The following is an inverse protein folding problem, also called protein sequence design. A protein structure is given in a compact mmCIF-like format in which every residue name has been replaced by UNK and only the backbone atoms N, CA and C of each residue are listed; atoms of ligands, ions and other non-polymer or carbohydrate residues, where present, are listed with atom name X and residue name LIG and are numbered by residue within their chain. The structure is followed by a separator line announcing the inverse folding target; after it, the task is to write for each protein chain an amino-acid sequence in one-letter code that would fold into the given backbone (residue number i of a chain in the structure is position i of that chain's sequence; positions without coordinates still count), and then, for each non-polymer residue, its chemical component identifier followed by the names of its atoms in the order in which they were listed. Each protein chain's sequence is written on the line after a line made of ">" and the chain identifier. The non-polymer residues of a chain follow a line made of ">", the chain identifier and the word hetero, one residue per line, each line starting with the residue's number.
data_IF_626913274017
#
_entry.id   IF_626913274017
#
_cell.length_a   1.000
_cell.length_b   1.000
_cell.length_c   1.000
_cell.angle_alpha   90.00
_cell.angle_beta   90.00
_cell.angle_gamma   90.00
#
_symmetry.space_group_name_H-M   'P 1'
#
loop_
_entity.id
_entity.type
_entity.pdbx_description
1 polymer ?
#
# COMPACT_ATOMS: atom_id res chain seq x y z
N UNK A 1 9.85 -3.24 -15.95
CA UNK A 1 11.69 -2.74 -15.66
C UNK A 1 12.54 -1.08 -15.97
N UNK A 2 12.17 -1.24 -17.35
CA UNK A 2 12.79 0.25 -17.64
C UNK A 2 12.09 1.46 -16.42
N UNK A 3 11.15 1.54 -16.01
CA UNK A 3 10.57 3.02 -15.04
C UNK A 3 11.15 2.97 -13.64
N UNK A 4 11.42 1.53 -13.28
CA UNK A 4 12.11 1.35 -11.74
C UNK A 4 13.93 2.01 -12.18
N UNK A 5 14.67 1.80 -13.46
CA UNK A 5 15.81 1.84 -13.36
C UNK A 5 15.79 3.51 -13.91
N UNK A 6 14.81 3.96 -14.61
CA UNK A 6 14.60 5.37 -14.63
C UNK A 6 14.84 6.15 -13.30
N UNK A 7 14.04 5.45 -12.20
CA UNK A 7 13.86 6.36 -10.95
C UNK A 7 15.32 6.54 -9.88
N UNK A 8 15.79 5.20 -10.34
CA UNK A 8 17.17 4.90 -9.41
C UNK A 8 18.06 4.90 -9.93
N UNK A 9 19.32 5.83 -10.28
CA UNK A 9 20.68 5.98 -10.57
C UNK A 9 21.38 6.50 -9.56
N UNK A 10 20.69 6.89 -8.56
CA UNK A 10 22.09 7.65 -7.77
C UNK A 10 22.04 6.77 -6.41
N UNK A 11 23.37 6.96 -5.56
CA UNK A 11 23.87 6.09 -4.71
C UNK A 11 23.16 6.70 -3.15
N UNK A 12 22.45 7.97 -3.36
CA UNK A 12 21.96 8.72 -2.33
C UNK A 12 20.55 8.26 -2.11
N UNK A 13 19.55 7.51 -3.55
CA UNK A 13 18.45 7.42 -3.71
C UNK A 13 18.01 6.34 -2.48
N UNK A 14 16.87 7.02 -1.81
CA UNK A 14 16.30 6.64 -0.48
C UNK A 14 14.96 5.87 -1.20
N UNK A 15 14.85 4.49 -0.67
CA UNK A 15 13.46 3.73 -1.01
C UNK A 15 12.81 3.15 0.17
N UNK A 16 11.45 3.43 0.29
CA UNK A 16 10.54 3.10 1.22
C UNK A 16 9.55 2.29 0.39
N UNK A 17 9.69 0.66 0.82
CA UNK A 17 8.53 -0.58 0.89
C UNK A 17 7.72 -0.55 1.57
N UNK A 18 6.51 -0.63 1.73
CA UNK A 18 5.42 -0.55 2.24
C UNK A 18 5.08 -1.89 2.36
N UNK A 19 4.12 -2.21 3.13
CA UNK A 19 3.02 -3.77 3.13
C UNK A 19 2.05 -3.80 4.44
N UNK A 20 0.87 -4.09 3.72
CA UNK A 20 -0.05 -4.90 4.56
C UNK A 20 0.22 -5.52 6.26
N UNK A 21 -0.48 -4.95 7.40
CA UNK A 21 -0.36 -5.22 8.41
C UNK A 21 -0.75 -6.89 8.30
N UNK A 22 -1.03 -7.27 10.18
CA UNK A 22 -1.88 -8.64 10.48
C UNK A 22 -3.25 -8.85 10.00
N UNK A 23 -3.94 -7.36 9.79
CA UNK A 23 -5.12 -7.83 9.86
C UNK A 23 -5.76 -7.83 8.23
N UNK A 24 -4.71 -8.26 7.51
CA UNK A 24 -5.18 -8.53 6.03
C UNK A 24 -4.81 -10.16 5.95
N UNK A 25 -5.73 -10.79 6.07
CA UNK A 25 -5.63 -12.03 6.25
C UNK A 25 -5.48 -12.85 4.70
N UNK A 26 -4.24 -12.59 4.80
CA UNK A 26 -2.77 -13.57 4.05
C UNK A 26 -1.69 -14.15 5.12
N UNK A 27 -1.89 -15.52 4.59
CA UNK A 27 -1.36 -16.64 5.28
C UNK A 27 -0.20 -16.83 4.18
N UNK A 28 1.00 -17.60 4.91
CA UNK A 28 2.58 -17.84 3.92
C UNK A 28 3.09 -16.83 3.42
N UNK A 29 4.39 -16.99 2.77
CA UNK A 29 5.19 -16.51 2.47
C UNK A 29 5.09 -15.06 1.32
N UNK A 30 4.02 -15.04 0.99
CA UNK A 30 3.34 -14.21 -0.41
C UNK A 30 4.11 -12.80 0.11
N UNK A 31 4.23 -11.78 1.41
CA UNK A 31 4.62 -10.64 1.14
C UNK A 31 6.48 -10.96 1.03
N UNK A 32 6.98 -12.20 1.82
CA UNK A 32 8.22 -11.92 1.94
C UNK A 32 9.18 -12.17 0.31
N UNK A 33 8.14 -13.08 -0.24
CA UNK A 33 8.72 -13.60 -1.90
C UNK A 33 8.52 -12.44 -2.59
N UNK A 34 7.31 -11.20 -2.52
CA UNK A 34 7.14 -10.21 -3.16
C UNK A 34 8.16 -8.94 -2.93
N UNK A 35 8.55 -8.81 -1.25
CA UNK A 35 9.64 -7.77 -1.28
C UNK A 35 10.90 -8.58 -1.35
N UNK A 36 11.34 -9.60 -1.91
CA UNK A 36 12.45 -10.23 -2.43
C UNK A 36 12.41 -9.50 -3.44
N UNK A 37 11.52 -9.79 -4.52
CA UNK A 37 11.54 -9.63 -5.59
C UNK A 37 12.00 -8.37 -5.80
N UNK A 38 11.15 -7.46 -5.26
CA UNK A 38 11.85 -6.14 -5.53
C UNK A 38 12.83 -5.93 -4.79
N UNK A 39 12.62 -6.19 -3.99
CA UNK A 39 14.64 -6.50 -3.43
C UNK A 39 15.73 -6.50 -4.30
N UNK A 40 15.55 -7.57 -5.50
CA UNK A 40 16.14 -8.20 -6.58
C UNK A 40 16.53 -6.89 -7.58
N UNK A 41 14.97 -6.81 -8.12
CA UNK A 41 15.13 -5.65 -9.06
C UNK A 41 15.50 -4.61 -8.51
N UNK A 42 15.72 -3.82 -7.41
CA UNK A 42 16.51 -2.73 -6.94
C UNK A 42 17.88 -2.92 -7.49
N UNK A 43 18.50 -4.00 -6.97
CA UNK A 43 19.83 -4.21 -6.22
C UNK A 43 20.25 -4.49 -8.36
N UNK A 44 19.82 -4.66 -9.18
CA UNK A 44 19.97 -5.08 -10.49
C UNK A 44 19.89 -3.63 -11.01
N UNK A 45 19.08 -2.89 -10.24
CA UNK A 45 18.98 -1.20 -11.20
C UNK A 45 20.31 -0.09 -9.61
N UNK A 46 20.99 -0.90 -8.99
CA UNK A 46 22.29 -0.57 -8.73
C UNK A 46 21.65 -0.15 -6.97
N UNK A 47 20.25 -0.16 -6.37
CA UNK A 47 20.02 0.39 -5.63
C UNK A 47 20.39 -1.10 -3.99
N UNK A 48 20.85 -0.78 -3.11
CA UNK A 48 21.62 -1.55 -2.13
C UNK A 48 20.51 -1.75 -0.95
N UNK A 49 20.23 -3.18 -0.10
CA UNK A 49 19.49 -2.83 0.43
C UNK A 49 19.58 -1.83 1.57
N UNK A 50 20.90 -1.11 1.80
CA UNK A 50 21.02 0.13 3.29
C UNK A 50 19.81 1.09 2.87
N UNK A 51 19.40 1.57 1.54
CA UNK A 51 19.06 2.21 0.86
C UNK A 51 17.42 1.93 1.20
N UNK A 52 17.17 1.04 1.39
CA UNK A 52 15.95 0.64 1.75
C UNK A 52 15.57 0.80 3.03
N UNK A 53 14.01 0.97 3.19
CA UNK A 53 13.53 0.83 4.43
C UNK A 53 11.64 -0.16 4.22
N UNK A 54 11.55 -0.72 5.27
CA UNK A 54 10.48 -1.39 5.13
C UNK A 54 9.34 -1.05 6.34
N UNK A 55 8.46 -0.61 5.93
CA UNK A 55 6.98 0.20 6.74
C UNK A 55 5.69 -1.10 6.67
N UNK A 56 5.98 -1.66 7.57
CA UNK A 56 4.33 -2.27 8.11
C UNK A 56 2.96 -0.67 7.86
N UNK A 57 1.97 -0.61 7.42
CA UNK A 57 1.49 0.22 6.93
C UNK A 57 -0.04 -0.75 7.91
N UNK A 58 0.09 -0.34 9.09
CA UNK A 58 -1.23 -0.78 10.17
C UNK A 58 -2.06 0.32 9.96
N UNK A 59 -2.19 1.57 9.76
CA UNK A 59 -3.10 2.58 9.52
C UNK A 59 -3.32 2.97 10.94
N UNK A 60 -4.46 2.78 12.06
CA UNK A 60 -5.15 2.79 12.75
C UNK A 60 -4.81 1.91 13.94
N UNK A 61 -4.43 1.37 13.13
CA UNK A 61 -4.14 -0.10 13.73
C UNK A 61 -2.96 -0.70 15.12
N UNK A 62 -3.13 -0.95 16.58
CA UNK A 62 -1.92 -1.39 16.59
C UNK A 62 -0.54 -1.69 16.45
N UNK A 63 0.68 -0.99 16.62
CA UNK A 63 1.64 -1.39 15.73
C UNK A 63 1.91 -3.11 16.27
N UNK A 64 2.50 -3.82 14.92
CA UNK A 64 2.90 -4.67 14.85
C UNK A 64 3.73 -5.60 15.73
N UNK A 65 3.71 -6.27 16.49
CA UNK A 65 4.99 -6.72 17.49
C UNK A 65 5.49 -7.68 17.01
N UNK A 66 7.28 -7.98 17.24
CA UNK A 66 8.33 -8.16 16.56
C UNK A 66 7.97 -9.78 16.11
N UNK A 67 7.50 -10.59 17.17
CA UNK A 67 6.93 -11.87 16.40
C UNK A 67 5.97 -11.68 15.56
N UNK A 68 5.35 -10.45 15.31
CA UNK A 68 3.62 -10.45 14.33
C UNK A 68 4.75 -10.00 12.88
N UNK A 69 5.68 -9.31 13.20
CA UNK A 69 6.58 -8.91 12.49
C UNK A 69 7.06 -10.02 11.16
N UNK A 70 8.04 -10.75 12.05
CA UNK A 70 8.35 -12.35 11.66
C UNK A 70 7.86 -12.88 10.70
N UNK A 71 6.31 -13.13 11.99
CA UNK A 71 5.01 -14.24 10.78
C UNK A 71 5.52 -13.62 9.28
N UNK A 72 4.92 -12.30 9.27
CA UNK A 72 4.20 -11.18 7.92
C UNK A 72 5.58 -11.78 6.89
N UNK A 73 6.79 -11.33 7.23
CA UNK A 73 8.04 -11.18 6.72
C UNK A 73 8.95 -12.46 7.00
N UNK A 74 9.00 -13.04 7.37
CA UNK A 74 9.75 -14.37 8.25
C UNK A 74 11.36 -13.28 8.30
N UNK A 75 11.70 -14.26 9.46
CA UNK A 75 12.74 -14.42 10.01
C UNK A 75 13.95 -13.58 9.45
N UNK A 76 14.14 -13.83 8.45
CA UNK A 76 15.85 -13.49 7.60
C UNK A 76 15.69 -12.04 7.00
N UNK A 77 14.32 -11.47 6.27
CA UNK A 77 13.80 -10.15 5.91
C UNK A 77 13.79 -9.40 7.35
N UNK A 78 13.68 -9.98 8.40
CA UNK A 78 13.43 -9.01 10.02
C UNK A 78 14.97 -8.61 10.33
N UNK A 79 15.64 -9.98 10.28
CA UNK A 79 17.16 -9.75 10.45
C UNK A 79 18.09 -9.05 9.84
N UNK A 80 17.51 -8.89 8.28
CA UNK A 80 18.25 -8.18 7.49
C UNK A 80 17.88 -6.57 7.88
N UNK A 81 16.69 -6.67 7.76
CA UNK A 81 16.33 -5.08 8.08
C UNK A 81 16.66 -4.50 9.24
N UNK A 82 16.31 -4.98 10.21
CA UNK A 82 16.55 -4.47 11.78
C UNK A 82 15.88 -2.79 12.10
N UNK A 83 16.61 -2.28 12.86
CA UNK A 83 16.50 -0.79 12.76
C UNK A 83 15.82 -0.22 11.43
N UNK A 84 15.94 -0.85 10.34
CA UNK A 84 15.19 -0.02 8.98
C UNK A 84 13.43 -1.04 8.48
N UNK A 85 13.49 -1.46 9.99
CA UNK A 85 11.70 -2.38 9.29
C UNK A 85 11.10 -1.73 10.85
N UNK A 86 10.27 -0.76 10.44
CA UNK A 86 9.37 0.13 11.23
C UNK A 86 7.87 -0.41 11.22
N UNK A 87 7.12 -0.07 12.28
CA UNK A 87 5.70 0.15 11.65
C UNK A 87 4.70 1.62 12.10
N UNK A 88 3.77 1.80 11.19
CA UNK A 88 3.74 3.47 10.60
C UNK A 88 2.58 3.53 12.18
N UNK A 89 3.24 5.09 12.56
CA UNK A 89 2.82 5.61 13.55
C UNK A 89 1.97 6.85 12.98
N UNK A 90 0.81 6.48 13.22
CA UNK A 90 -0.05 7.50 13.11
C UNK A 90 -0.45 8.61 14.08
N UNK A 91 0.15 8.74 15.29
CA UNK A 91 0.19 9.21 16.48
C UNK A 91 1.04 10.11 16.39
N UNK A 92 2.54 9.68 15.87
CA UNK A 92 3.85 10.40 16.18
C UNK A 92 3.90 11.36 14.90
N UNK A 93 3.88 12.98 15.43
CA UNK A 93 3.15 13.85 14.33
C UNK A 93 5.34 14.20 13.74
N UNK A 94 6.33 13.53 14.57
CA UNK A 94 6.79 13.59 13.75
C UNK A 94 7.69 12.67 12.77
N UNK A 95 6.73 11.52 12.75
CA UNK A 95 6.58 10.60 11.76
C UNK A 95 5.63 10.89 10.34
N UNK A 96 4.84 12.24 10.31
CA UNK A 96 3.68 12.51 10.24
C UNK A 96 4.11 13.40 8.20
N UNK A 97 4.01 13.83 7.12
CA UNK A 97 4.11 14.94 6.69
C UNK A 97 2.41 15.38 6.52
N UNK A 98 2.06 16.70 6.50
CA UNK A 98 0.64 16.99 6.44
C UNK A 98 1.04 18.18 4.99
N UNK A 99 0.29 17.42 4.06
CA UNK A 99 -0.14 17.59 2.73
C UNK A 99 -1.45 18.42 2.17
N UNK A 100 -1.46 18.96 3.14
CA UNK A 100 -2.60 20.04 2.82
C UNK A 100 -3.93 19.41 2.75
N UNK A 101 -4.80 19.65 1.56
CA UNK A 101 -6.20 19.52 1.56
C UNK A 101 -6.43 19.21 0.04
N UNK A 102 -7.31 18.20 -0.72
CA UNK A 102 -7.14 17.90 -2.23
C UNK A 102 -8.17 19.66 -2.64
N UNK A 103 -7.80 19.66 -3.82
CA UNK A 103 -8.90 21.13 -4.37
C UNK A 103 -10.43 20.80 -4.46
N UNK A 104 -10.60 19.58 -4.68
CA UNK A 104 -12.28 19.97 -5.06
C UNK A 104 -13.32 19.89 -3.94
N UNK A 105 -12.94 18.88 -3.26
CA UNK A 105 -13.23 18.25 -1.75
C UNK A 105 -13.00 18.67 -0.51
N UNK A 106 -11.52 19.11 -0.32
CA UNK A 106 -11.03 19.84 0.59
C UNK A 106 -10.77 18.66 1.97
N UNK A 107 -10.43 17.41 1.09
CA UNK A 107 -10.16 16.31 2.46
C UNK A 107 -8.73 16.32 2.31
N UNK A 108 -8.66 16.02 3.58
CA UNK A 108 -6.73 16.22 4.28
C UNK A 108 -6.17 15.12 3.67
N UNK A 109 -4.63 15.37 3.70
CA UNK A 109 -4.06 14.25 3.09
C UNK A 109 -2.51 14.39 4.21
N UNK A 110 -2.92 13.43 5.24
CA UNK A 110 -1.52 13.65 5.49
C UNK A 110 -0.86 11.78 5.61
N UNK A 111 0.25 11.71 6.16
CA UNK A 111 1.03 10.52 5.23
C UNK A 111 2.23 10.31 6.11
N UNK A 112 2.83 9.19 6.13
CA UNK A 112 4.29 9.00 6.94
C UNK A 112 4.93 9.80 5.94
N UNK A 113 5.93 10.31 6.61
CA UNK A 113 7.39 10.80 6.31
C UNK A 113 8.16 9.73 5.44
N UNK A 114 7.98 8.12 5.67
CA UNK A 114 8.87 7.72 4.88
C UNK A 114 8.32 7.65 3.09
N UNK A 115 7.12 8.12 3.25
CA UNK A 115 6.35 8.46 1.47
C UNK A 115 7.21 9.60 1.15
N UNK A 116 7.28 10.59 2.05
CA UNK A 116 7.32 11.93 1.50
C UNK A 116 8.87 12.06 0.89
N UNK A 117 9.68 11.58 2.16
CA UNK A 117 11.09 11.41 2.14
C UNK A 117 11.77 10.54 1.24
N UNK A 118 11.29 9.71 0.74
CA UNK A 118 11.98 8.68 -0.04
C UNK A 118 11.87 8.82 -1.55
N UNK A 119 12.64 8.62 -2.49
CA UNK A 119 12.60 9.14 -3.95
C UNK A 119 11.87 8.13 -4.76
N UNK A 120 11.63 6.99 -3.82
CA UNK A 120 10.49 6.22 -4.66
C UNK A 120 9.92 5.16 -3.52
N UNK A 121 8.76 5.36 -3.54
CA UNK A 121 7.60 4.26 -2.95
C UNK A 121 7.39 3.13 -3.16
N UNK A 122 7.44 1.80 -3.17
CA UNK A 122 6.84 0.78 -3.08
C UNK A 122 5.98 0.04 -2.37
N UNK A 123 4.68 0.02 -2.61
CA UNK A 123 3.77 -1.11 -2.04
C UNK A 123 3.30 -2.37 -2.13
N UNK A 124 3.82 -2.90 -1.08
CA UNK A 124 3.02 -5.20 -1.38
C UNK A 124 2.00 -5.03 -0.64
N UNK A 125 1.09 -4.87 -1.46
CA UNK A 125 -0.41 -5.15 -1.51
C UNK A 125 -0.69 -6.39 -1.43
N UNK A 126 -1.75 -6.71 -0.57
CA UNK A 126 -2.39 -8.33 -0.87
C UNK A 126 -3.89 -8.20 -1.28
N UNK A 127 -4.51 -8.15 -2.12
CA UNK A 127 -6.13 -7.81 -2.63
C UNK A 127 -6.89 -9.12 -2.72
N UNK A 128 -8.00 -9.02 -1.84
CA UNK A 128 -8.88 -10.24 -1.07
C UNK A 128 -10.46 -10.22 -1.52
N UNK A 129 -10.95 -8.59 -1.34
CA UNK A 129 -11.98 -8.10 -0.91
C UNK A 129 -12.80 -7.28 -2.17
N UNK A 130 -13.52 -8.05 -3.42
CA UNK A 130 -13.64 -6.88 -4.18
C UNK A 130 -14.19 -5.85 -3.62
N UNK A 131 -14.17 -4.34 -4.49
CA UNK A 131 -14.10 -3.44 -4.63
C UNK A 131 -13.98 -2.66 -2.67
N UNK A 132 -13.33 -3.26 -2.18
CA UNK A 132 -13.04 -2.63 -0.53
C UNK A 132 -11.08 -2.85 -0.38
N UNK A 133 -10.92 -3.89 -1.33
CA UNK A 133 -8.80 -3.60 -1.19
C UNK A 133 -8.59 -3.20 -2.07
N UNK A 134 -7.04 -2.76 -1.78
CA UNK A 134 -6.86 -2.27 -3.12
C UNK A 134 -6.78 -0.85 -3.20
N UNK A 135 -5.74 -0.45 -4.66
CA UNK A 135 -5.87 0.84 -4.87
C UNK A 135 -5.29 1.73 -3.61
N UNK A 136 -5.82 3.55 -3.83
CA UNK A 136 -5.09 4.23 -2.75
C UNK A 136 -5.47 4.01 -1.31
N UNK A 137 -6.49 3.21 -1.12
CA UNK A 137 -6.47 2.41 0.48
C UNK A 137 -5.39 2.19 0.91
N UNK A 138 -4.00 1.39 0.21
CA UNK A 138 -3.22 1.01 0.88
C UNK A 138 -2.33 2.06 1.24
N UNK A 139 -2.21 3.29 0.56
CA UNK A 139 -1.46 4.31 1.02
C UNK A 139 -1.89 5.22 2.41
N UNK A 140 -3.23 6.04 1.21
CA UNK A 140 -4.29 6.99 1.93
C UNK A 140 -4.71 6.69 3.20
N UNK A 141 -5.04 4.78 3.85
CA UNK A 141 -5.41 4.69 5.14
C UNK A 141 -3.85 3.83 5.65
N UNK A 142 -3.26 3.14 5.30
CA UNK A 142 -2.38 2.26 5.46
C UNK A 142 -1.23 3.17 6.27
N UNK A 143 -0.95 4.30 5.39
CA UNK A 143 0.28 5.19 5.99
C UNK A 143 -0.42 6.48 6.37
N UNK A 144 -1.36 6.29 6.94
CA UNK A 144 -2.24 7.56 6.72
C UNK A 144 -2.30 7.79 8.82
N UNK A 145 -3.47 9.32 8.95
CA UNK A 145 -3.27 9.42 10.23
C UNK A 145 -5.18 9.44 10.40
N UNK A 146 -5.50 9.35 11.52
CA UNK A 146 -7.18 10.06 12.07
C UNK A 146 -7.57 11.05 11.35
N UNK A 147 -6.93 12.45 11.10
CA UNK A 147 -7.49 13.10 10.20
C UNK A 147 -7.95 12.93 9.19
N UNK A 148 -7.19 12.35 7.87
CA UNK A 148 -6.90 11.66 6.64
C UNK A 148 -8.69 10.90 6.53
N UNK A 149 -8.22 9.83 7.37
CA UNK A 149 -8.66 8.62 7.33
C UNK A 149 -10.60 8.60 7.31
N UNK A 150 -10.83 9.55 8.78
CA UNK A 150 -11.82 10.04 8.96
C UNK A 150 -13.15 9.69 7.80
N UNK A 151 -12.32 11.12 6.94
CA UNK A 151 -13.36 11.77 5.67
C UNK A 151 -14.09 9.91 4.80
N UNK A 152 -13.41 9.41 5.22
CA UNK A 152 -13.48 8.09 4.45
C UNK A 152 -14.64 6.92 5.28
N UNK A 153 -14.73 7.03 6.51
CA UNK A 153 -15.69 6.66 7.86
C UNK A 153 -16.68 7.14 7.97
N UNK A 154 -17.81 8.15 7.56
CA UNK A 154 -18.81 8.51 7.32
C UNK A 154 -19.99 7.27 6.48
N UNK A 155 -21.13 7.65 6.59
CA UNK A 155 -22.43 6.71 6.64
C UNK A 155 -22.76 6.22 5.03
N UNK A 156 -21.78 7.53 4.33
CA UNK A 156 -22.23 7.81 2.90
C UNK A 156 -21.12 7.20 2.57
N UNK A 157 -19.91 7.25 3.00
CA UNK A 157 -18.63 7.52 2.06
C UNK A 157 -18.56 5.37 2.42
N UNK A 158 -18.78 4.71 3.45
CA UNK A 158 -17.91 3.22 3.16
C UNK A 158 -19.05 2.27 2.85
N UNK A 159 -18.83 1.42 2.11
CA UNK A 159 -19.42 0.38 1.44
C UNK A 159 -18.12 -0.74 0.85
N UNK A 160 -18.98 -1.63 0.90
CA UNK A 160 -18.36 -2.75 0.79
C UNK A 160 -18.49 -3.02 -0.58
N UNK A 161 -19.47 -2.50 -1.35
CA UNK A 161 -20.02 -2.79 -2.61
C UNK A 161 -19.26 -2.06 -3.52
N UNK A 162 -18.83 -2.91 -4.81
CA UNK A 162 -17.92 -2.72 -5.86
C UNK A 162 -18.85 -1.14 -6.54
N UNK A 163 -20.00 -1.16 -6.63
CA UNK A 163 -20.44 -0.35 -7.65
C UNK A 163 -20.83 0.92 -6.88
N UNK A 164 -21.07 1.16 -5.40
CA UNK A 164 -21.36 1.78 -4.43
C UNK A 164 -20.45 2.62 -3.48
N UNK A 165 -19.70 2.37 -3.98
CA UNK A 165 -18.27 2.79 -2.72
C UNK A 165 -17.78 4.10 -3.27
N UNK A 166 -18.22 5.39 -2.16
CA UNK A 166 -17.91 6.68 -2.31
C UNK A 166 -16.37 6.10 -2.08
N UNK A 167 -15.78 5.46 -0.75
CA UNK A 167 -14.58 5.44 0.00
C UNK A 167 -13.41 5.45 -1.14
N UNK A 168 -13.59 4.73 -2.22
CA UNK A 168 -12.41 4.77 -3.35
C UNK A 168 -12.42 5.89 -4.01
N UNK A 169 -13.62 6.96 -4.50
CA UNK A 169 -13.74 8.03 -5.24
C UNK A 169 -12.59 9.01 -4.20
N UNK A 170 -13.08 8.96 -2.72
CA UNK A 170 -12.57 9.95 -1.89
C UNK A 170 -10.90 9.52 -1.82
N UNK A 171 -10.44 8.23 -2.06
CA UNK A 171 -9.42 7.98 -1.91
C UNK A 171 -7.97 8.06 -3.22
N UNK A 172 -9.01 7.73 -4.14
CA UNK A 172 -8.65 8.43 -5.23
C UNK A 172 -8.47 9.74 -5.88
N UNK A 173 -8.96 10.85 -5.21
CA UNK A 173 -8.67 12.34 -5.02
C UNK A 173 -7.41 12.09 -3.81
N UNK A 174 -7.49 11.56 -3.28
CA UNK A 174 -6.63 11.80 -1.75
C UNK A 174 -4.86 11.59 -2.46
N UNK A 175 -4.96 10.39 -3.37
CA UNK A 175 -3.52 9.71 -4.11
C UNK A 175 -3.13 10.50 -4.99
N UNK A 176 -4.00 11.15 -5.74
CA UNK A 176 -3.98 12.17 -7.34
C UNK A 176 -2.69 12.93 -6.28
N UNK A 177 -3.87 13.88 -5.40
CA UNK A 177 -3.38 14.80 -4.67
C UNK A 177 -1.48 14.44 -4.08
N UNK A 178 -1.68 13.14 -3.46
CA UNK A 178 -0.23 12.90 -2.55
C UNK A 178 0.77 12.91 -3.93
N UNK A 179 0.22 11.80 -5.14
CA UNK A 179 1.03 12.48 -5.92
C UNK A 179 1.87 13.41 -6.71
N UNK A 180 0.35 14.18 -7.05
CA UNK A 180 0.63 15.63 -7.37
C UNK A 180 2.10 16.65 -6.46
N UNK A 181 1.68 16.38 -5.19
CA UNK A 181 2.39 17.10 -3.90
C UNK A 181 4.25 16.18 -4.15
N UNK A 182 3.93 15.26 -4.33
CA UNK A 182 5.01 14.29 -4.74
C UNK A 182 6.30 15.09 -5.77
N UNK A 183 5.19 14.88 -6.96
CA UNK A 183 6.24 15.25 -7.96
C UNK A 183 6.33 13.77 -8.59
N UNK A 184 6.06 12.87 -8.26
CA UNK A 184 6.37 11.29 -8.59
C UNK A 184 5.12 10.15 -8.23
N UNK A 185 5.41 9.12 -8.85
CA UNK A 185 4.29 7.69 -8.92
C UNK A 185 4.84 7.36 -7.43
N UNK A 186 3.98 6.74 -6.99
CA UNK A 186 3.64 5.44 -6.18
C UNK A 186 3.63 4.50 -6.59
N UNK A 187 4.14 2.87 -6.60
CA UNK A 187 4.10 1.64 -7.14
C UNK A 187 3.77 1.17 -6.23
N UNK A 188 3.14 -0.11 -7.05
CA UNK A 188 2.52 -1.13 -5.76
C UNK A 188 3.19 -2.62 -6.88
N UNK A 189 3.00 -3.26 -5.70
CA UNK A 189 3.11 -4.95 -6.42
C UNK A 189 1.51 -5.43 -5.46
N UNK A 190 0.40 -5.77 -6.33
CA UNK A 190 -0.81 -5.70 -5.97
C UNK A 190 -1.15 -7.67 -6.12
N UNK A 191 -0.80 -8.21 -5.02
CA UNK A 191 -0.97 -9.27 -5.24
C UNK A 191 -2.81 -10.24 -5.29
N UNK A 192 -3.00 -10.50 -5.98
CA UNK A 192 -4.89 -10.76 -6.10
C UNK A 192 -4.79 -12.13 -5.38
N UNK A 193 -5.18 -12.71 -4.38
CA UNK A 193 -5.68 -13.48 -3.66
C UNK A 193 -6.95 -14.62 -4.13
N UNK A 194 -6.64 -15.83 -4.14
CA UNK A 194 -8.08 -16.81 -4.52
C UNK A 194 -8.52 -17.42 -3.00
N UNK A 195 -7.30 -17.42 -2.06
CA UNK A 195 -7.68 -17.59 -0.82
C UNK A 195 -6.79 -17.50 -0.11
N UNK A 196 -6.79 -17.29 1.95
CA UNK A 196 -5.72 -17.06 2.30
C UNK A 196 -4.51 -17.49 1.67
N UNK A 197 -4.12 -18.23 0.87
CA UNK A 197 -2.91 -19.26 1.20
C UNK A 197 -2.25 -18.80 -0.39
N UNK A 198 -3.14 -18.82 -0.89
CA UNK A 198 -2.92 -18.53 -2.82
C UNK A 198 -2.88 -17.03 -3.45
N UNK A 199 -1.59 -16.87 -4.08
CA UNK A 199 -1.93 -15.82 -4.56
C UNK A 199 -2.40 -16.57 -6.09
N UNK A 200 -3.25 -15.87 -6.60
CA UNK A 200 -3.82 -16.54 -8.05
C UNK A 200 -3.27 -15.45 -9.27
N UNK A 201 -3.14 -14.28 -9.00
CA UNK A 201 -2.42 -13.29 -9.92
C UNK A 201 -1.41 -12.00 -8.90
N UNK A 202 -0.60 -11.48 -10.23
CA UNK A 202 0.17 -10.49 -9.22
C UNK A 202 0.23 -9.35 -10.33
N UNK A 203 -0.14 -7.94 -10.12
CA UNK A 203 0.16 -7.09 -10.61
C UNK A 203 1.44 -5.88 -10.33
N UNK A 204 2.03 -5.44 -11.07
CA UNK A 204 2.91 -4.35 -10.78
C UNK A 204 2.75 -3.47 -11.90
N UNK A 205 2.88 -1.71 -11.06
CA UNK A 205 2.80 -1.00 -11.79
C UNK A 205 2.27 0.42 -11.28
N UNK A 206 1.81 1.31 -11.57
CA UNK A 206 1.38 2.40 -10.53
C UNK A 206 0.22 2.00 -9.74
N UNK A 207 -0.59 2.52 -8.59
CA UNK A 207 -1.73 2.68 -7.98
C UNK A 207 -2.75 2.48 -8.65
N UNK A 208 -3.11 3.39 -9.47
CA UNK A 208 -4.17 3.26 -10.68
C UNK A 208 -4.51 1.72 -11.46
N UNK A 209 -3.37 1.54 -12.23
CA UNK A 209 -2.97 0.71 -13.06
C UNK A 209 -3.47 -0.88 -12.22
N UNK A 210 -2.32 -0.89 -11.47
CA UNK A 210 -2.61 -2.26 -10.37
C UNK A 210 -4.49 -2.22 -10.55
N UNK A 211 -4.66 -1.36 -9.20
CA UNK A 211 -5.89 -1.21 -9.20
C UNK A 211 -7.20 -1.55 -10.31
N UNK A 212 -6.98 -1.11 -11.40
CA UNK A 212 -7.94 -1.89 -12.58
C UNK A 212 -7.75 -3.19 -13.08
N UNK A 213 -6.72 -3.29 -13.74
CA UNK A 213 -6.23 -4.78 -13.71
C UNK A 213 -6.72 -5.62 -12.66
N UNK A 214 -6.79 -6.01 -11.23
CA UNK A 214 -7.06 -6.24 -10.35
C UNK A 214 -8.54 -6.58 -10.22
N UNK A 215 -9.42 -5.21 -10.31
CA UNK A 215 -11.10 -5.34 -10.44
C UNK A 215 -11.23 -5.76 -11.62
N UNK A 216 -10.90 -5.56 -12.76
CA UNK A 216 -10.91 -6.69 -14.12
C UNK A 216 -11.22 -8.01 -13.99
N UNK A 217 -10.10 -8.96 -12.64
CA UNK A 217 -9.88 -10.07 -12.74
C UNK A 217 -10.97 -10.57 -11.47
N UNK A 218 -11.25 -9.55 -10.73
CA UNK A 218 -11.98 -9.70 -9.24
C UNK A 218 -13.35 -9.80 -9.87
N UNK A 219 -13.77 -9.00 -10.94
CA UNK A 219 -15.12 -9.33 -11.90
C UNK A 219 -15.15 -10.74 -12.47
N UNK A 220 -14.21 -11.05 -12.92
CA UNK A 220 -14.43 -12.66 -13.60
C UNK A 220 -14.91 -13.31 -12.76
N UNK A 221 -13.55 -13.47 -11.61
CA UNK A 221 -13.95 -14.70 -10.97
C UNK A 221 -15.06 -14.40 -9.33
N UNK A 222 -15.35 -13.21 -8.99
CA UNK A 222 -16.40 -12.95 -8.33
C UNK A 222 -17.69 -12.15 -8.48
N UNK A 223 -17.98 -12.72 -9.65
CA UNK A 223 -19.52 -11.76 -10.12
C UNK A 223 -20.36 -11.59 -9.21
N UNK A 224 -20.90 -10.22 -9.26
CA UNK A 224 -21.81 -9.74 -8.30
C UNK A 224 -22.93 -10.52 -8.28
N UNK A 225 -23.65 -10.93 -7.19
CA UNK A 225 -24.45 -12.11 -6.62
C UNK A 225 -25.98 -11.37 -6.45
N UNK A 226 -25.79 -10.10 -7.25
CA UNK A 226 -27.13 -8.67 -6.62
C UNK A 226 -28.12 -9.76 -6.98
N UNK A 227 -28.78 -10.31 -7.56
CA UNK A 227 -30.07 -10.63 -7.99
C UNK A 227 -30.43 -12.29 -7.66
N UNK A 228 -30.17 -12.14 -6.82
CA UNK A 228 -30.56 -13.46 -5.96
C UNK A 228 -30.83 -12.94 -4.31
N UNK A 229 -31.89 -11.96 -4.19
CA UNK A 229 -32.54 -11.45 -3.33
C UNK A 229 -33.80 -11.72 -3.64
N UNK A 230 -34.76 -12.01 -3.20
CA UNK A 230 -36.15 -12.01 -3.70
C UNK A 230 -36.74 -11.12 -2.84
#
# INVERSE_FOLDING_TARGET
>A
GEDLVRLTGHSSDRVTIAFDDHTVGSFGPIRPIAIRAVLEELAQAGVTARQVRLVCANALHRMCRPAELRRLLDDRLVDEFGDRLSCHDAEDPAQIADLGVTAEHGYPVEVSRLVTDSDLTIYVNTNYIRGFTGGWKSVCIGLSTWRSIRVTHDPDGMSMSLNRNRMHAVLDEMGHHLEGRLGRRIFKIDTLLTDPFHAGQVFAGGVDETRRAALEVQTKIFPSRRAAVP
#
